data_IF_215741468004
#
_entry.id   IF_215741468004
#
_cell.length_a   1.000
_cell.length_b   1.000
_cell.length_c   1.000
_cell.angle_alpha   90.00
_cell.angle_beta   90.00
_cell.angle_gamma   90.00
#
_symmetry.space_group_name_H-M   'P 1'
#
loop_
_entity.id
_entity.type
_entity.pdbx_description
1 polymer ?
#
# COMPACT_ATOMS: atom_id res chain seq x y z
N UNK A 1 13.16 14.01 12.79
CA UNK A 1 11.74 13.67 13.72
C UNK A 1 11.00 13.02 12.38
N UNK A 2 11.25 11.57 11.89
CA UNK A 2 10.51 11.05 10.96
C UNK A 2 9.92 9.74 11.80
N UNK A 3 8.78 9.63 12.29
CA UNK A 3 8.42 8.27 12.76
C UNK A 3 8.04 7.72 12.28
N UNK A 4 7.62 7.77 10.39
CA UNK A 4 7.92 6.74 9.41
C UNK A 4 8.67 7.09 8.01
N UNK A 5 9.20 6.18 7.80
CA UNK A 5 9.67 6.00 6.32
C UNK A 5 8.81 6.41 4.83
N UNK A 6 7.69 6.00 5.07
CA UNK A 6 6.22 6.47 3.86
C UNK A 6 5.11 6.31 4.67
N UNK A 7 4.45 7.25 3.55
CA UNK A 7 2.95 7.20 3.69
C UNK A 7 2.03 7.18 2.99
N UNK A 8 1.20 6.37 3.41
CA UNK A 8 0.40 6.36 2.19
C UNK A 8 -1.35 6.48 2.65
N UNK A 9 -2.12 7.59 1.59
CA UNK A 9 -3.76 7.60 1.92
C UNK A 9 -4.37 7.05 0.88
N UNK A 10 -5.12 5.79 1.09
CA UNK A 10 -6.18 5.22 0.23
C UNK A 10 -7.46 5.79 0.47
N UNK A 11 -8.33 6.36 -0.73
CA UNK A 11 -9.15 7.22 -0.41
C UNK A 11 -10.31 5.95 -0.65
N UNK A 12 -11.79 6.29 -0.49
CA UNK A 12 -12.71 5.49 -1.05
C UNK A 12 -12.56 3.98 -1.05
N UNK A 13 -12.00 3.48 0.18
CA UNK A 13 -11.48 2.11 -0.07
C UNK A 13 -12.61 1.30 -0.41
N UNK A 14 -14.37 1.46 0.57
CA UNK A 14 -15.15 0.49 -0.13
C UNK A 14 -15.41 0.81 -1.61
N UNK A 15 -15.38 1.81 -2.28
CA UNK A 15 -15.78 1.86 -3.43
C UNK A 15 -15.20 1.12 -4.68
N UNK A 16 -13.42 1.44 -4.36
CA UNK A 16 -12.38 0.73 -4.74
C UNK A 16 -12.88 -0.83 -4.28
N UNK A 17 -12.93 -1.55 -3.57
CA UNK A 17 -13.14 -2.90 -3.12
C UNK A 17 -13.86 -3.12 -3.58
N UNK A 18 -15.46 -2.58 -4.36
CA UNK A 18 -16.97 -2.89 -5.01
C UNK A 18 -16.13 -3.18 -6.38
N UNK A 19 -15.62 -2.02 -6.79
CA UNK A 19 -15.09 -1.98 -8.39
C UNK A 19 -13.89 -2.64 -8.69
N UNK A 20 -12.53 -3.36 -7.86
CA UNK A 20 -11.59 -3.60 -8.46
C UNK A 20 -11.19 -5.01 -7.45
N UNK A 21 -11.82 -4.74 -6.55
CA UNK A 21 -11.53 -6.22 -5.62
C UNK A 21 -10.61 -5.84 -4.65
N UNK A 22 -10.52 -6.32 -3.49
CA UNK A 22 -9.71 -6.11 -2.62
C UNK A 22 -7.75 -6.23 -3.04
N UNK A 23 -7.60 -7.39 -3.88
CA UNK A 23 -6.57 -7.77 -4.28
C UNK A 23 -6.05 -6.50 -5.26
N UNK A 24 -6.89 -6.19 -5.82
CA UNK A 24 -6.31 -4.79 -6.74
C UNK A 24 -5.84 -3.63 -6.07
N UNK A 25 -6.20 -3.17 -4.63
CA UNK A 25 -6.09 -2.16 -3.76
C UNK A 25 -5.12 -2.56 -2.98
N UNK A 26 -4.52 -3.70 -2.82
CA UNK A 26 -3.59 -4.44 -1.89
C UNK A 26 -2.30 -4.40 -3.26
N UNK A 27 -2.31 -4.54 -4.28
CA UNK A 27 -1.09 -5.00 -5.46
C UNK A 27 -0.85 -2.96 -5.75
N UNK A 28 -1.93 -2.65 -5.46
CA UNK A 28 -1.60 -0.86 -6.24
C UNK A 28 -0.95 0.08 -4.85
N UNK A 29 -1.00 -0.44 -3.72
CA UNK A 29 -0.62 -0.09 -2.41
C UNK A 29 0.56 -0.39 -2.13
N UNK A 30 0.72 -1.40 -2.46
CA UNK A 30 2.27 -2.10 -2.57
C UNK A 30 3.09 -1.11 -3.26
N UNK A 31 2.81 -1.10 -4.57
CA UNK A 31 3.34 -0.47 -5.88
C UNK A 31 3.58 1.21 -5.38
N UNK A 32 2.68 1.63 -5.01
CA UNK A 32 3.17 3.11 -3.63
C UNK A 32 3.80 2.90 -2.65
N UNK A 33 4.09 1.89 -2.10
CA UNK A 33 5.06 1.74 -1.11
C UNK A 33 6.39 0.81 -1.79
N UNK A 34 6.16 0.51 -2.87
CA UNK A 34 7.89 0.21 -3.40
C UNK A 34 8.17 1.20 -4.16
N UNK A 35 7.11 2.20 -4.21
CA UNK A 35 8.18 3.33 -5.71
C UNK A 35 8.74 2.28 -6.70
N UNK A 36 8.42 1.17 -7.05
CA UNK A 36 8.64 0.71 -8.35
C UNK A 36 7.96 0.63 -9.28
N UNK A 37 7.06 0.49 -10.62
CA UNK A 37 6.50 0.47 -11.10
C UNK A 37 5.96 -0.75 -11.54
N UNK A 38 6.88 -1.84 -11.44
CA UNK A 38 6.36 -3.25 -11.74
C UNK A 38 6.72 -4.53 -10.13
N UNK A 39 5.74 -5.51 -10.43
CA UNK A 39 5.87 -6.44 -9.59
C UNK A 39 4.84 -6.58 -8.38
N UNK A 40 4.20 -7.97 -8.72
CA UNK A 40 3.88 -8.79 -7.60
C UNK A 40 4.15 -8.64 -6.17
N UNK A 41 3.12 -8.84 -5.00
CA UNK A 41 4.17 -8.61 -3.98
C UNK A 41 4.40 -9.92 -3.70
N UNK A 42 5.68 -10.25 -3.45
CA UNK A 42 7.19 -10.89 -3.81
C UNK A 42 7.95 -10.90 -2.80
N UNK A 43 8.64 -11.78 -1.89
CA UNK A 43 9.33 -12.13 -0.85
C UNK A 43 10.01 -11.05 -0.74
N UNK A 44 10.19 -10.41 -1.76
CA UNK A 44 11.64 -9.72 -1.85
C UNK A 44 10.93 -7.89 -1.40
N UNK A 45 9.69 -7.85 -1.51
CA UNK A 45 9.05 -6.75 -1.20
C UNK A 45 8.46 -6.70 0.21
N UNK A 46 8.06 -7.79 0.78
CA UNK A 46 8.02 -7.99 2.17
C UNK A 46 9.03 -7.87 2.91
N UNK A 47 10.32 -8.67 2.75
CA UNK A 47 11.41 -8.09 3.92
C UNK A 47 11.89 -6.62 3.33
N UNK A 48 11.88 -6.10 1.98
CA UNK A 48 11.95 -4.56 2.05
C UNK A 48 11.05 -3.81 2.57
N UNK A 49 9.51 -4.57 3.46
CA UNK A 49 8.71 -3.37 4.14
C UNK A 49 9.22 -3.76 5.17
N UNK A 50 9.10 -5.06 5.56
CA UNK A 50 9.35 -5.56 7.47
C UNK A 50 10.67 -4.81 7.78
N UNK A 51 11.42 -3.27 7.36
CA UNK A 51 12.39 -2.64 8.01
C UNK A 51 11.55 -1.30 7.92
N UNK A 52 10.78 -0.77 7.57
CA UNK A 52 10.22 0.64 7.46
C UNK A 52 9.04 0.70 8.27
N UNK A 53 9.27 1.90 9.30
CA UNK A 53 8.00 1.86 9.84
C UNK A 53 7.27 2.80 8.82
N UNK A 54 5.64 2.60 8.31
CA UNK A 54 4.62 3.04 7.62
C UNK A 54 3.38 3.23 7.82
N UNK A 55 2.71 4.43 7.85
CA UNK A 55 1.53 5.54 7.83
C UNK A 55 0.71 4.90 6.98
N UNK A 56 -0.86 4.18 7.56
CA UNK A 56 -1.72 4.27 6.61
C UNK A 56 -3.11 4.61 7.08
N UNK A 57 -3.51 5.38 6.53
CA UNK A 57 -4.68 6.30 6.55
C UNK A 57 -5.74 5.75 5.35
N UNK A 58 -6.86 4.85 6.01
CA UNK A 58 -8.14 4.10 4.70
C UNK A 58 -9.03 5.25 5.53
N UNK A 59 -9.55 5.92 3.98
CA UNK A 59 -10.67 6.24 4.22
C UNK A 59 -11.93 5.88 3.36
N UNK A 60 -13.19 5.75 4.22
CA UNK A 60 -14.17 5.12 3.51
C UNK A 60 -15.55 6.18 3.42
N UNK A 61 -15.20 7.37 3.37
CA UNK A 61 -16.33 8.40 3.30
C UNK A 61 -17.80 8.06 2.22
#
# INVERSE_FOLDING_TARGET
>A
RHQFDHGCILKNVREEIEKNGSNHLAKDFIKRLSKEENGDFDDAKKKMLSHKKLLFVLDDV
#
